data_IF_201175024031
#
_entry.id   IF_201175024031
#
_cell.length_a   1.000
_cell.length_b   1.000
_cell.length_c   1.000
_cell.angle_alpha   90.00
_cell.angle_beta   90.00
_cell.angle_gamma   90.00
#
_symmetry.space_group_name_H-M   'P 1'
#
loop_
_entity.id
_entity.type
_entity.pdbx_description
1 polymer ?
#
# COMPACT_ATOMS: atom_id res chain seq x y z
N UNK A 1 -28.31 -14.40 -51.67
CA UNK A 1 -27.25 -15.34 -50.69
C UNK A 1 -26.46 -15.10 -49.72
N UNK A 2 -27.13 -13.62 -49.27
CA UNK A 2 -25.81 -12.74 -48.43
C UNK A 2 -26.51 -11.86 -47.10
N UNK A 3 -27.36 -12.84 -46.09
CA UNK A 3 -27.22 -12.83 -44.92
C UNK A 3 -26.79 -13.51 -43.87
N UNK A 4 -25.87 -14.82 -44.08
CA UNK A 4 -25.60 -15.56 -43.42
C UNK A 4 -24.38 -15.09 -42.84
N UNK A 5 -23.42 -14.44 -43.88
CA UNK A 5 -21.69 -13.80 -43.64
C UNK A 5 -21.73 -12.52 -42.35
N UNK A 6 -23.18 -11.41 -42.13
CA UNK A 6 -23.12 -10.65 -41.56
C UNK A 6 -23.15 -11.02 -39.81
N UNK A 7 -23.95 -12.13 -39.47
CA UNK A 7 -24.42 -12.92 -38.01
C UNK A 7 -22.72 -13.84 -37.58
N UNK A 8 -22.02 -13.97 -38.55
CA UNK A 8 -20.92 -14.98 -37.84
C UNK A 8 -19.81 -13.53 -37.63
N UNK A 9 -19.84 -12.77 -38.02
CA UNK A 9 -18.34 -11.34 -37.74
C UNK A 9 -18.71 -10.85 -36.31
N UNK A 10 -20.07 -10.63 -35.77
CA UNK A 10 -20.54 -10.49 -34.97
C UNK A 10 -20.48 -11.14 -33.71
N UNK A 11 -20.64 -12.59 -33.94
CA UNK A 11 -20.66 -13.39 -33.22
C UNK A 11 -19.23 -13.65 -32.67
N UNK A 12 -17.69 -13.68 -33.54
CA UNK A 12 -16.83 -14.16 -33.02
C UNK A 12 -16.09 -12.49 -32.71
N UNK A 13 -16.65 -11.18 -33.06
CA UNK A 13 -15.89 -10.00 -32.15
C UNK A 13 -16.50 -10.11 -30.90
N UNK A 14 -17.94 -10.95 -30.66
CA UNK A 14 -18.00 -10.95 -29.12
C UNK A 14 -17.42 -12.41 -28.28
N UNK A 15 -16.98 -12.88 -29.11
CA UNK A 15 -16.17 -14.35 -29.09
C UNK A 15 -14.69 -13.55 -28.15
N UNK A 16 -13.66 -13.08 -28.88
CA UNK A 16 -12.96 -12.28 -28.87
C UNK A 16 -12.69 -11.26 -27.76
N UNK A 17 -13.51 -10.61 -27.64
CA UNK A 17 -13.92 -9.82 -26.47
C UNK A 17 -14.50 -10.37 -25.22
N UNK A 18 -15.09 -11.06 -25.10
CA UNK A 18 -15.22 -12.96 -23.84
C UNK A 18 -14.03 -13.13 -23.62
N UNK A 19 -13.23 -13.50 -24.82
CA UNK A 19 -11.81 -13.98 -24.25
C UNK A 19 -10.77 -12.87 -23.67
N UNK A 20 -10.77 -11.86 -24.53
CA UNK A 20 -10.03 -10.85 -23.75
C UNK A 20 -10.26 -10.37 -22.36
N UNK A 21 -11.26 -10.37 -21.46
CA UNK A 21 -12.00 -10.13 -20.61
C UNK A 21 -11.27 -11.16 -19.75
N UNK A 22 -11.45 -12.66 -19.99
CA UNK A 22 -11.09 -13.72 -19.32
C UNK A 22 -9.46 -14.38 -19.12
N UNK A 23 -9.39 -13.64 -20.57
CA UNK A 23 -7.38 -13.61 -20.15
C UNK A 23 -6.49 -12.45 -19.07
N UNK A 24 -7.66 -11.00 -19.58
CA UNK A 24 -7.02 -9.99 -18.44
C UNK A 24 -7.94 -10.07 -16.91
N UNK A 25 -9.07 -10.56 -17.11
CA UNK A 25 -9.43 -11.03 -15.64
C UNK A 25 -8.27 -11.95 -14.72
N UNK A 26 -7.48 -12.64 -15.69
CA UNK A 26 -6.76 -14.00 -14.99
C UNK A 26 -5.07 -13.31 -15.09
N UNK A 27 -4.58 -12.07 -15.38
CA UNK A 27 -3.42 -11.37 -15.46
C UNK A 27 -3.96 -10.31 -14.52
N UNK A 28 -5.54 -9.74 -14.06
CA UNK A 28 -5.48 -8.71 -13.44
C UNK A 28 -5.39 -9.53 -11.93
N UNK A 29 -5.73 -11.12 -11.67
CA UNK A 29 -6.12 -11.89 -10.95
C UNK A 29 -4.56 -12.02 -10.02
N UNK A 30 -3.68 -12.43 -10.97
CA UNK A 30 -2.44 -12.56 -11.00
C UNK A 30 -2.09 -11.22 -10.06
N UNK A 31 -2.43 -10.14 -10.83
CA UNK A 31 -1.91 -9.17 -10.22
C UNK A 31 -2.46 -8.70 -8.94
N UNK A 32 -3.49 -8.98 -8.91
CA UNK A 32 -4.22 -8.54 -7.96
C UNK A 32 -4.35 -9.70 -6.52
N UNK A 33 -4.01 -11.13 -7.00
CA UNK A 33 -3.43 -12.07 -6.04
C UNK A 33 -2.10 -11.79 -5.57
N UNK A 34 -1.39 -10.76 -5.58
CA UNK A 34 0.07 -10.53 -4.89
C UNK A 34 -0.49 -9.46 -4.24
N UNK A 35 -1.63 -8.62 -4.51
CA UNK A 35 -1.90 -7.28 -3.15
C UNK A 35 -2.56 -8.16 -1.97
N UNK A 36 -2.94 -9.46 -2.21
CA UNK A 36 -3.58 -9.99 -0.69
C UNK A 36 -3.00 -10.90 -0.49
N UNK A 37 -2.39 -10.35 0.78
CA UNK A 37 -2.34 -10.78 1.99
C UNK A 37 -2.97 -9.31 2.98
N UNK A 38 -4.27 -9.06 2.72
CA UNK A 38 -5.10 -8.54 3.50
C UNK A 38 -6.47 -8.85 2.67
N UNK A 39 -6.84 -10.18 3.06
CA UNK A 39 -8.04 -10.84 3.24
C UNK A 39 -9.27 -10.10 4.06
N UNK A 40 -10.16 -9.16 3.57
CA UNK A 40 -11.23 -9.62 3.88
C UNK A 40 -12.41 -8.70 3.23
N UNK A 41 -12.84 -9.82 2.17
CA UNK A 41 -14.13 -8.95 1.98
C UNK A 41 -15.13 -8.07 3.02
N UNK A 42 -15.21 -6.70 2.69
CA UNK A 42 -15.93 -5.43 3.83
C UNK A 42 -17.37 -5.24 2.86
N UNK A 43 -18.22 -5.77 3.37
CA UNK A 43 -19.31 -5.28 3.16
C UNK A 43 -19.43 -3.68 3.16
N UNK A 44 -19.86 -2.86 1.94
CA UNK A 44 -19.59 -0.81 2.90
C UNK A 44 -20.44 -0.55 3.88
N UNK A 45 -20.99 -1.20 4.55
CA UNK A 45 -21.70 -1.32 5.66
C UNK A 45 -20.64 -0.87 7.16
N UNK A 46 -19.61 -2.00 6.91
CA UNK A 46 -18.28 -2.30 7.65
C UNK A 46 -17.32 -1.29 7.39
N UNK A 47 -17.58 -0.58 6.87
CA UNK A 47 -16.22 0.17 6.05
C UNK A 47 -15.93 1.43 7.16
N UNK A 48 -17.43 2.02 7.16
CA UNK A 48 -17.78 3.14 8.35
C UNK A 48 -17.96 2.82 9.28
N UNK A 49 -18.21 1.44 9.32
CA UNK A 49 -18.43 1.69 10.82
C UNK A 49 -17.20 1.26 11.42
N UNK A 50 -16.44 0.62 10.69
CA UNK A 50 -14.72 0.13 11.14
C UNK A 50 -14.14 1.33 11.21
N UNK A 51 -13.88 2.76 10.41
CA UNK A 51 -13.87 3.97 10.72
C UNK A 51 -14.29 4.66 11.95
N UNK A 52 -15.74 4.36 12.09
CA UNK A 52 -16.65 5.11 13.41
C UNK A 52 -15.69 3.66 14.83
N UNK A 53 -15.60 2.62 14.60
CA UNK A 53 -15.15 1.94 15.25
C UNK A 53 -13.51 2.31 15.85
N UNK A 54 -13.34 2.63 15.02
CA UNK A 54 -11.72 3.40 15.04
C UNK A 54 -11.27 4.36 16.20
N UNK A 55 -12.53 5.48 15.26
CA UNK A 55 -12.52 6.71 15.76
C UNK A 55 -13.44 6.75 17.91
N UNK A 56 -14.36 5.69 18.16
CA UNK A 56 -14.38 5.28 18.98
C UNK A 56 -13.54 4.79 20.23
N UNK A 57 -12.36 3.74 19.54
CA UNK A 57 -11.19 3.53 20.09
C UNK A 57 -10.38 4.46 20.38
N UNK A 58 -10.06 4.82 21.94
CA UNK A 58 -8.92 5.71 22.42
C UNK A 58 -7.49 4.90 21.93
N UNK A 59 -6.86 5.70 21.80
CA UNK A 59 -5.36 4.94 21.54
C UNK A 59 -4.39 4.64 22.88
N UNK A 60 -3.66 3.88 23.26
CA UNK A 60 -2.99 3.45 24.35
C UNK A 60 -2.32 4.46 24.33
N UNK A 61 -1.53 5.66 23.20
CA UNK A 61 -1.20 6.45 23.72
C UNK A 61 -1.21 7.44 24.42
N UNK A 62 -2.49 7.85 24.52
CA UNK A 62 -3.28 8.98 24.70
C UNK A 62 -4.26 8.60 26.14
N UNK A 63 -4.22 7.66 26.44
CA UNK A 63 -4.53 7.37 27.80
C UNK A 63 -4.13 7.67 28.88
N UNK A 64 -4.98 7.60 29.87
CA UNK A 64 -4.24 7.91 31.43
C UNK A 64 -2.82 7.44 31.98
N UNK A 65 -2.89 6.17 31.67
CA UNK A 65 -1.92 5.31 31.83
C UNK A 65 -0.48 5.11 30.84
N UNK A 66 -0.70 6.33 29.99
CA UNK A 66 1.11 6.30 29.13
C UNK A 66 1.24 7.67 29.99
N UNK A 67 3.18 6.86 30.22
CA UNK A 67 3.53 8.00 31.07
C UNK A 67 3.99 9.18 30.26
N UNK A 68 4.90 8.95 28.75
CA UNK A 68 5.33 10.00 28.11
C UNK A 68 3.84 11.29 27.84
N UNK A 69 2.75 10.68 27.45
CA UNK A 69 1.46 11.50 27.18
C UNK A 69 1.68 12.58 28.60
N UNK A 70 1.12 11.23 29.74
CA UNK A 70 1.61 12.01 30.83
C UNK A 70 2.60 13.13 31.46
N UNK A 71 3.72 12.57 31.06
CA UNK A 71 4.47 13.99 30.99
C UNK A 71 4.42 15.24 30.09
N UNK A 72 4.40 15.01 28.91
CA UNK A 72 3.67 15.73 27.75
C UNK A 72 2.78 17.04 28.61
N UNK A 73 1.74 15.95 29.08
CA UNK A 73 0.82 17.13 29.94
C UNK A 73 1.08 17.91 30.74
N UNK A 74 2.02 17.56 32.19
CA UNK A 74 2.66 17.66 32.98
C UNK A 74 2.84 18.87 32.76
N UNK A 75 4.28 18.56 31.73
CA UNK A 75 5.06 20.15 31.02
C UNK A 75 4.25 21.23 30.49
N UNK A 76 3.20 20.65 29.60
CA UNK A 76 2.29 22.10 29.15
C UNK A 76 1.26 22.66 30.40
N UNK A 77 0.99 21.91 31.41
CA UNK A 77 -0.03 22.84 32.63
C UNK A 77 0.80 23.42 33.60
N UNK A 78 2.43 23.10 33.23
CA UNK A 78 3.28 23.68 34.32
C UNK A 78 3.90 25.09 34.03
N UNK A 79 3.70 25.26 33.12
CA UNK A 79 3.44 26.77 31.82
C UNK A 79 2.31 27.57 31.96
N UNK A 80 1.01 26.89 32.74
CA UNK A 80 -0.13 27.32 32.81
C UNK A 80 -0.88 27.40 34.01
N UNK A 81 -0.38 26.77 34.55
CA UNK A 81 -1.27 26.74 36.11
C UNK A 81 -0.18 26.65 37.21
N UNK A 82 -0.19 27.81 38.31
CA UNK A 82 0.61 27.74 39.46
C UNK A 82 0.21 27.06 40.90
N UNK A 83 -1.20 26.09 41.02
CA UNK A 83 -1.69 25.65 41.59
C UNK A 83 -2.17 24.13 42.09
N UNK A 84 -2.09 23.58 42.59
CA UNK A 84 -2.13 21.89 42.43
C UNK A 84 -3.13 21.19 42.73
N UNK A 85 -4.49 21.76 43.30
CA UNK A 85 -5.89 20.83 42.58
C UNK A 85 -6.44 21.20 41.53
N UNK A 86 -6.16 22.36 40.70
CA UNK A 86 -6.71 22.75 39.40
C UNK A 86 -5.70 21.57 38.27
N UNK A 87 -4.63 21.15 38.50
CA UNK A 87 -3.83 20.66 37.77
C UNK A 87 -4.63 19.21 37.48
N UNK A 88 -4.90 18.51 38.31
CA UNK A 88 -5.78 17.09 38.21
C UNK A 88 -6.82 17.41 37.47
N UNK A 89 -7.55 18.20 37.22
CA UNK A 89 -8.89 18.18 36.70
C UNK A 89 -8.44 19.02 34.90
N UNK A 90 -7.48 19.88 35.12
CA UNK A 90 -7.00 19.98 33.51
C UNK A 90 -6.55 19.57 32.81
N UNK A 91 -5.39 18.30 33.63
CA UNK A 91 -4.91 17.23 33.11
C UNK A 91 -6.14 16.50 32.31
N UNK A 92 -7.47 16.13 32.59
CA UNK A 92 -8.48 15.51 32.59
C UNK A 92 -8.98 16.40 31.59
N UNK A 93 -9.28 17.18 31.01
CA UNK A 93 -9.63 18.48 29.98
C UNK A 93 -8.58 18.43 29.11
N UNK A 94 -7.17 18.86 29.40
CA UNK A 94 -6.47 18.86 28.36
C UNK A 94 -6.39 17.14 27.48
N UNK A 95 -6.86 16.25 28.45
CA UNK A 95 -6.74 15.04 27.48
C UNK A 95 -7.75 14.78 26.93
N UNK A 96 -9.08 15.70 26.91
CA UNK A 96 -10.21 15.24 26.29
C UNK A 96 -10.09 16.15 24.94
N UNK A 97 -9.30 17.03 24.85
CA UNK A 97 -8.86 17.84 23.60
C UNK A 97 -7.78 17.19 22.96
N UNK A 98 -7.28 16.40 23.37
CA UNK A 98 -5.97 16.01 22.77
C UNK A 98 -6.46 15.11 22.31
N UNK A 99 -7.77 13.99 22.61
CA UNK A 99 -8.43 13.07 21.67
C UNK A 99 -9.33 13.34 20.91
N UNK A 100 -9.96 14.76 21.03
CA UNK A 100 -10.44 15.25 19.95
C UNK A 100 -9.88 15.57 18.88
N UNK A 101 -8.50 15.96 19.03
CA UNK A 101 -7.35 16.74 18.16
C UNK A 101 -7.08 15.22 17.28
N UNK A 102 -6.70 14.08 17.88
CA UNK A 102 -7.12 12.81 17.17
C UNK A 102 -7.93 12.61 16.35
N UNK A 103 -8.69 12.54 16.84
CA UNK A 103 -10.13 12.25 16.08
C UNK A 103 -10.28 12.99 14.63
N UNK A 104 -9.94 14.49 15.00
CA UNK A 104 -9.78 15.03 13.95
C UNK A 104 -8.97 14.69 12.41
N UNK A 105 -7.35 14.33 13.33
CA UNK A 105 -6.29 14.18 12.45
C UNK A 105 -6.73 12.56 11.57
N UNK A 106 -7.53 11.55 12.18
CA UNK A 106 -7.82 10.59 11.56
C UNK A 106 -9.13 10.64 10.62
N UNK A 107 -9.79 11.51 10.76
CA UNK A 107 -11.11 11.70 9.58
C UNK A 107 -9.72 12.49 8.50
N UNK A 108 -9.28 13.70 9.26
CA UNK A 108 -8.27 14.20 8.37
C UNK A 108 -7.52 13.35 7.05
N UNK A 109 -6.95 12.13 7.88
CA UNK A 109 -6.33 11.11 6.76
C UNK A 109 -7.45 10.39 6.17
N UNK A 110 -8.42 9.73 6.54
CA UNK A 110 -9.47 9.08 5.34
C UNK A 110 -10.35 10.20 4.59
N UNK A 111 -10.69 11.36 4.75
CA UNK A 111 -11.15 12.24 3.83
C UNK A 111 -9.98 12.59 2.91
N UNK A 112 -8.55 12.27 2.73
CA UNK A 112 -7.27 12.39 2.05
C UNK A 112 -7.57 11.10 1.13
N UNK A 113 -7.76 10.08 1.53
CA UNK A 113 -8.01 8.75 1.01
C UNK A 113 -9.10 8.96 -0.25
N UNK A 114 -10.72 9.49 0.11
CA UNK A 114 -11.89 9.62 0.02
C UNK A 114 -11.71 10.57 -0.96
N UNK A 115 -11.28 11.74 -0.96
CA UNK A 115 -11.10 12.34 -2.22
C UNK A 115 -10.18 12.36 -2.96
N UNK A 116 -9.01 10.65 -2.90
CA UNK A 116 -8.12 10.08 -3.90
C UNK A 116 -9.11 9.60 -4.62
N UNK A 117 -10.30 8.35 -4.08
CA UNK A 117 -11.14 7.92 -4.65
C UNK A 117 -12.09 8.39 -5.93
N UNK A 118 -12.49 10.10 -4.85
CA UNK A 118 -13.25 10.83 -5.68
C UNK A 118 -12.66 11.01 -6.94
N UNK A 119 -11.40 11.74 -7.14
CA UNK A 119 -10.55 12.02 -8.61
C UNK A 119 -10.01 11.47 -9.19
N UNK A 120 -9.95 10.07 -8.56
CA UNK A 120 -10.02 9.13 -9.61
C UNK A 120 -10.97 8.91 -10.37
N UNK A 121 -11.95 8.62 -9.78
CA UNK A 121 -13.64 8.24 -10.12
C UNK A 121 -14.01 9.42 -10.94
N UNK A 122 -13.98 10.08 -11.25
CA UNK A 122 -14.08 11.99 -12.15
C UNK A 122 -13.33 12.13 -12.86
N UNK A 123 -11.94 11.32 -13.02
CA UNK A 123 -11.01 11.44 -14.14
C UNK A 123 -10.16 12.83 -13.84
N UNK A 124 -9.89 13.33 -12.37
CA UNK A 124 -9.10 14.42 -11.93
C UNK A 124 -7.80 14.43 -10.76
N UNK A 125 -7.66 12.76 -11.50
CA UNK A 125 -6.20 12.69 -10.67
C UNK A 125 -5.41 13.28 -10.92
N UNK A 126 -5.20 14.20 -10.70
CA UNK A 126 -3.84 14.86 -11.27
C UNK A 126 -2.43 14.50 -10.94
N UNK A 127 -1.59 13.82 -11.82
CA UNK A 127 -0.45 13.03 -11.61
C UNK A 127 0.39 14.35 -11.50
N UNK A 128 0.99 14.20 -10.69
CA UNK A 128 2.31 15.16 -10.17
C UNK A 128 3.81 14.76 -10.64
N UNK A 129 3.53 14.95 -11.90
CA UNK A 129 4.78 15.06 -12.98
C UNK A 129 5.81 16.29 -12.71
N UNK A 130 6.19 15.94 -11.51
CA UNK A 130 7.76 16.76 -11.44
C UNK A 130 9.05 16.46 -12.13
N UNK A 131 9.04 15.25 -13.13
CA UNK A 131 9.69 14.66 -13.26
C UNK A 131 9.53 14.43 -14.80
N UNK A 132 9.88 14.40 -15.84
CA UNK A 132 10.17 13.76 -17.25
C UNK A 132 8.88 14.08 -18.38
N UNK A 133 9.28 15.28 -19.15
CA UNK A 133 8.73 14.61 -20.37
C UNK A 133 8.00 13.67 -20.53
N UNK A 134 6.20 14.50 -21.29
CA UNK A 134 5.49 13.85 -22.09
C UNK A 134 4.60 12.96 -22.54
N UNK A 135 3.70 12.56 -21.78
CA UNK A 135 2.47 12.13 -22.19
C UNK A 135 1.13 12.44 -21.08
N UNK A 136 0.89 13.54 -21.97
CA UNK A 136 -0.69 14.43 -21.52
C UNK A 136 -1.80 13.14 -22.46
N UNK A 137 -2.24 12.74 -21.34
CA UNK A 137 -3.44 11.84 -21.54
C UNK A 137 -4.69 13.04 -22.20
N UNK A 138 -5.04 12.22 -23.49
CA UNK A 138 -5.93 13.25 -24.15
C UNK A 138 -7.40 13.11 -23.45
N UNK A 139 -7.57 12.29 -22.33
CA UNK A 139 -8.63 12.30 -21.92
C UNK A 139 -8.46 12.21 -20.75
N UNK A 140 -9.37 12.97 -19.82
CA UNK A 140 -9.79 13.11 -18.02
C UNK A 140 -11.10 11.77 -18.18
N UNK A 141 -10.10 11.06 -17.62
CA UNK A 141 -10.83 9.46 -17.68
C UNK A 141 -11.61 9.35 -16.37
N UNK A 142 -13.10 8.61 -15.73
CA UNK A 142 -13.47 8.43 -14.70
C UNK A 142 -13.19 6.99 -14.29
N UNK A 143 -12.15 6.53 -13.64
CA UNK A 143 -11.74 5.33 -13.59
C UNK A 143 -11.86 4.92 -12.25
N UNK A 144 -13.06 4.06 -11.20
CA UNK A 144 -13.11 3.15 -10.00
C UNK A 144 -12.17 2.82 -10.14
N UNK A 145 -11.27 2.84 -8.78
CA UNK A 145 -10.75 1.78 -8.25
C UNK A 145 -11.33 0.35 -7.65
N UNK A 146 -10.88 -0.68 -7.76
CA UNK A 146 -11.57 -2.15 -8.40
C UNK A 146 -12.48 -2.13 -6.60
N UNK A 147 -11.60 -1.35 -5.24
CA UNK A 147 -12.13 -1.45 -4.10
C UNK A 147 -13.62 -1.38 -3.95
N UNK A 148 -13.86 0.44 -4.66
CA UNK A 148 -14.75 0.78 -4.68
C UNK A 148 -15.75 0.32 -5.48
N UNK A 149 -15.86 -0.36 -6.56
CA UNK A 149 -16.63 -1.15 -7.72
C UNK A 149 -16.91 -2.77 -6.47
N UNK A 150 -15.75 -3.32 -6.23
CA UNK A 150 -16.70 -4.21 -5.67
C UNK A 150 -17.10 -4.12 -4.10
N UNK A 151 -17.32 -3.19 -3.77
CA UNK A 151 -18.27 -2.49 -2.34
C UNK A 151 -19.29 -2.31 -2.96
N UNK A 152 -19.43 -1.58 -3.98
CA UNK A 152 -20.62 -0.89 -4.21
C UNK A 152 -21.48 -2.07 -5.52
N UNK A 153 -20.87 -2.93 -5.86
CA UNK A 153 -21.63 -4.23 -6.98
C UNK A 153 -21.67 -5.24 -6.50
N UNK A 154 -21.23 -5.37 -5.23
CA UNK A 154 -21.42 -6.78 -4.22
C UNK A 154 -23.11 -6.80 -4.00
N UNK A 155 -23.89 -5.78 -4.29
CA UNK A 155 -25.07 -6.01 -4.07
C UNK A 155 -25.90 -5.86 -4.98
N UNK A 156 -25.44 -5.42 -6.26
CA UNK A 156 -26.49 -5.25 -7.53
C UNK A 156 -26.28 -6.10 -8.46
N UNK A 157 -27.51 -6.63 -8.94
CA UNK A 157 -27.22 -7.78 -10.37
C UNK A 157 -26.92 -7.22 -11.57
N UNK A 158 -27.78 -5.48 -11.69
CA UNK A 158 -27.66 -4.74 -12.92
C UNK A 158 -26.98 -3.71 -12.95
N UNK A 159 -25.88 -3.70 -13.97
CA UNK A 159 -24.87 -3.04 -14.03
C UNK A 159 -25.12 -1.56 -14.41
N UNK A 160 -26.22 -1.61 -15.43
CA UNK A 160 -27.02 -0.13 -15.67
C UNK A 160 -26.78 1.02 -14.46
N UNK A 161 -26.02 1.82 -14.59
CA UNK A 161 -26.03 2.73 -14.20
C UNK A 161 -24.36 2.83 -12.87
N UNK A 162 -23.46 1.99 -12.90
CA UNK A 162 -22.29 1.63 -12.34
C UNK A 162 -21.56 3.21 -11.93
N UNK A 163 -21.63 3.88 -12.93
CA UNK A 163 -20.87 5.01 -12.48
C UNK A 163 -21.42 6.56 -11.40
N UNK A 164 -22.31 6.23 -11.53
CA UNK A 164 -23.02 7.17 -10.59
C UNK A 164 -23.76 6.79 -9.41
N UNK A 165 -23.85 5.22 -9.43
CA UNK A 165 -23.93 4.53 -7.71
C UNK A 165 -22.31 4.65 -7.32
N UNK A 166 -21.09 4.69 -7.81
CA UNK A 166 -20.08 4.73 -7.29
C UNK A 166 -19.74 6.06 -6.68
N UNK A 167 -20.04 6.98 -7.82
CA UNK A 167 -19.73 8.63 -7.53
C UNK A 167 -20.78 9.03 -6.22
N UNK A 168 -22.48 8.44 -5.93
CA UNK A 168 -22.65 8.95 -4.79
C UNK A 168 -22.38 8.32 -3.77
N UNK A 169 -21.61 7.09 -3.70
CA UNK A 169 -21.00 6.11 -2.94
C UNK A 169 -20.32 6.99 -1.65
N UNK A 170 -19.14 7.65 -3.20
CA UNK A 170 -18.08 8.16 -2.74
C UNK A 170 -18.02 9.68 -2.00
N UNK A 171 -19.30 10.22 -2.66
CA UNK A 171 -19.96 11.48 -2.25
C UNK A 171 -20.54 11.32 -0.65
N UNK A 172 -21.09 10.45 -0.69
CA UNK A 172 -22.03 10.41 0.83
C UNK A 172 -20.97 9.82 1.63
N UNK A 173 -19.89 9.08 1.65
CA UNK A 173 -18.81 9.19 2.32
C UNK A 173 -18.11 10.22 2.82
N UNK A 174 -17.39 11.22 2.16
CA UNK A 174 -17.24 12.26 2.27
C UNK A 174 -17.71 13.47 3.05
N UNK A 175 -19.18 13.47 2.28
CA UNK A 175 -19.80 14.00 3.47
C UNK A 175 -20.35 13.59 4.68
N UNK A 176 -20.55 12.32 5.02
CA UNK A 176 -20.33 12.40 6.71
C UNK A 176 -18.97 12.33 7.35
N UNK A 177 -17.51 12.30 7.14
CA UNK A 177 -16.60 12.45 7.36
C UNK A 177 -16.68 14.24 7.41
N UNK A 178 -17.44 14.72 6.38
CA UNK A 178 -17.43 16.56 6.73
C UNK A 178 -18.13 16.47 7.69
N UNK A 179 -19.27 15.55 8.20
CA UNK A 179 -19.96 16.21 9.04
C UNK A 179 -19.29 15.49 10.64
N UNK A 180 -18.70 14.63 10.70
CA UNK A 180 -18.54 14.24 11.88
C UNK A 180 -17.20 14.95 12.15
N UNK A 181 -16.06 15.56 11.42
CA UNK A 181 -15.28 16.32 11.18
C UNK A 181 -15.77 18.18 11.86
N UNK A 182 -16.77 18.89 11.68
CA UNK A 182 -17.54 19.43 11.62
C UNK A 182 -17.76 19.75 12.89
N UNK A 183 -18.28 18.22 13.90
CA UNK A 183 -19.01 17.91 14.99
C UNK A 183 -17.78 18.14 15.71
N UNK A 184 -16.76 17.57 15.23
CA UNK A 184 -15.42 17.17 16.42
C UNK A 184 -14.64 18.62 16.63
N UNK A 185 -15.18 19.44 15.85
CA UNK A 185 -14.59 20.66 14.77
C UNK A 185 -14.88 21.82 16.31
N UNK A 186 -16.22 21.57 16.18
CA UNK A 186 -17.34 22.42 17.37
C UNK A 186 -16.93 22.24 18.50
N UNK A 187 -16.77 20.77 18.68
CA UNK A 187 -16.59 20.04 20.46
C UNK A 187 -15.21 20.32 20.93
N UNK A 188 -14.01 20.49 19.69
CA UNK A 188 -12.68 20.90 20.43
C UNK A 188 -12.41 22.59 20.22
N UNK A 189 -13.31 23.62 19.76
CA UNK A 189 -13.61 24.77 19.72
C UNK A 189 -14.34 25.14 20.89
N UNK A 190 -14.89 24.35 21.54
CA UNK A 190 -16.01 24.82 23.27
C UNK A 190 -14.99 24.36 24.09
N UNK A 191 -14.21 23.24 23.67
CA UNK A 191 -13.23 22.31 25.13
C UNK A 191 -11.89 23.38 24.92
N UNK A 192 -11.67 24.29 23.72
CA UNK A 192 -10.42 24.62 23.94
C UNK A 192 -10.62 26.55 24.71
N UNK A 193 -12.02 26.97 24.02
CA UNK A 193 -12.33 28.08 24.40
C UNK A 193 -12.74 28.21 26.82
N UNK A 194 -13.05 27.03 26.45
CA UNK A 194 -13.31 26.86 27.93
C UNK A 194 -12.24 26.58 29.00
N UNK A 195 -10.96 26.48 28.38
CA UNK A 195 -9.55 25.89 28.84
C UNK A 195 -8.93 27.18 28.85
N UNK A 196 -8.55 27.54 30.51
CA UNK A 196 -7.78 28.96 30.20
C UNK A 196 -6.80 28.71 30.35
N UNK A 197 -5.99 29.10 29.39
CA UNK A 197 -4.80 29.35 28.67
C UNK A 197 -4.32 28.41 27.68
N UNK A 198 -5.42 27.99 27.20
CA UNK A 198 -5.03 27.36 25.92
C UNK A 198 -4.61 28.15 24.71
N UNK A 199 -3.22 28.15 24.14
CA UNK A 199 -2.95 28.88 23.14
C UNK A 199 -2.34 28.07 21.52
N UNK A 200 -2.42 28.53 20.48
CA UNK A 200 -2.40 27.64 19.76
C UNK A 200 -0.61 27.06 19.74
N UNK A 201 -0.23 27.23 20.86
CA UNK A 201 1.59 26.71 20.73
C UNK A 201 0.79 25.52 21.45
N UNK A 202 0.19 25.30 22.64
CA UNK A 202 -0.71 24.08 23.28
C UNK A 202 -1.70 23.05 22.10
N UNK A 203 -2.21 23.64 21.20
CA UNK A 203 -2.46 22.66 20.09
C UNK A 203 -1.35 21.83 19.38
N UNK A 204 -0.25 22.96 19.11
CA UNK A 204 0.73 22.34 17.96
C UNK A 204 1.64 21.73 19.04
N UNK A 205 1.77 21.64 19.75
CA UNK A 205 1.99 20.41 21.17
C UNK A 205 1.70 19.21 20.58
N UNK A 206 0.23 19.26 21.19
CA UNK A 206 -0.64 18.05 20.77
C UNK A 206 -1.12 17.68 20.02
N UNK A 207 -0.82 17.94 18.91
CA UNK A 207 -0.89 17.90 17.38
C UNK A 207 0.74 16.82 17.05
N UNK A 208 1.26 17.57 17.22
CA UNK A 208 2.95 17.12 16.93
C UNK A 208 2.86 15.48 17.63
N UNK A 209 2.84 15.34 19.00
CA UNK A 209 3.22 14.36 19.84
C UNK A 209 1.70 13.30 19.20
N UNK A 210 0.60 13.79 18.76
CA UNK A 210 -0.10 12.80 18.03
C UNK A 210 0.30 12.23 16.70
N UNK A 211 0.38 12.85 15.65
CA UNK A 211 0.98 13.05 14.30
C UNK A 211 2.11 11.72 14.40
N UNK A 212 3.33 12.11 15.74
CA UNK A 212 4.44 11.10 15.51
C UNK A 212 4.17 9.51 15.86
N UNK A 213 2.77 9.59 16.55
CA UNK A 213 2.22 8.20 17.07
C UNK A 213 1.26 7.55 16.22
N UNK A 214 0.41 8.33 15.61
CA UNK A 214 -0.14 8.35 14.39
C UNK A 214 0.22 7.82 12.93
N UNK A 215 1.60 8.49 12.43
CA UNK A 215 2.11 8.52 11.14
C UNK A 215 3.50 7.10 11.20
N UNK A 216 3.17 6.16 12.70
CA UNK A 216 3.82 4.69 12.63
C UNK A 216 2.63 3.68 12.35
N UNK A 217 1.66 3.91 12.19
CA UNK A 217 0.44 3.02 11.52
C UNK A 217 -0.47 3.58 10.54
N UNK A 218 -0.88 4.18 11.04
CA UNK A 218 -2.59 4.80 10.19
C UNK A 218 -2.49 5.78 9.09
N UNK A 219 -1.54 6.83 9.32
CA UNK A 219 -1.48 7.55 8.00
C UNK A 219 -0.24 6.95 6.92
N UNK A 220 0.84 5.95 7.19
CA UNK A 220 1.93 5.65 6.33
C UNK A 220 0.52 4.22 5.48
N UNK A 221 -0.18 3.49 6.26
CA UNK A 221 -1.28 2.63 5.15
C UNK A 221 -2.28 3.24 4.60
N UNK A 222 -2.19 4.59 4.83
CA UNK A 222 -3.49 5.18 4.21
C UNK A 222 -2.33 6.04 2.56
N UNK A 223 -1.49 6.59 2.86
CA UNK A 223 -0.32 6.95 2.00
C UNK A 223 -0.13 6.12 0.78
N UNK A 224 0.14 4.66 1.38
CA UNK A 224 0.39 3.82 0.73
C UNK A 224 -1.01 3.53 -0.15
N UNK A 225 -2.02 3.20 0.16
CA UNK A 225 -3.47 3.00 -0.44
C UNK A 225 -3.60 4.06 -1.10
N UNK A 226 -3.41 5.25 -1.24
CA UNK A 226 -3.45 6.87 -2.02
C UNK A 226 -2.36 6.03 -3.54
N UNK A 227 -1.02 6.07 -2.84
CA UNK A 227 -0.09 5.48 -3.88
C UNK A 227 -0.71 4.95 -5.13
N UNK A 228 -1.09 3.00 -4.73
CA UNK A 228 -1.45 2.26 -5.30
C UNK A 228 -2.52 2.55 -6.13
N UNK A 229 -3.77 3.88 -5.76
CA UNK A 229 -4.55 4.42 -6.78
C UNK A 229 -4.41 5.17 -7.86
N UNK A 230 -3.27 5.65 -7.33
CA UNK A 230 -2.45 6.46 -8.25
C UNK A 230 -2.01 5.39 -9.38
N UNK A 231 -1.18 4.61 -9.36
CA UNK A 231 -0.27 3.52 -10.18
C UNK A 231 -1.64 2.91 -10.87
N UNK A 232 -2.69 2.69 -10.14
CA UNK A 232 -3.71 1.83 -11.18
C UNK A 232 -4.37 2.77 -12.04
N UNK A 233 -4.91 4.01 -11.44
CA UNK A 233 -5.29 5.19 -12.66
C UNK A 233 -4.50 5.50 -13.67
N UNK A 234 -3.06 5.36 -13.57
CA UNK A 234 -1.91 5.62 -14.61
C UNK A 234 -1.86 4.57 -15.68
N UNK A 235 -1.77 3.03 -14.89
CA UNK A 235 -1.85 1.96 -15.89
C UNK A 235 -2.96 1.69 -16.82
N UNK A 236 -4.21 1.95 -16.16
CA UNK A 236 -5.51 2.11 -16.81
C UNK A 236 -5.32 3.21 -17.69
N UNK A 237 -4.93 4.24 -17.80
CA UNK A 237 -4.95 5.98 -18.40
C UNK A 237 -4.20 5.10 -19.67
N UNK A 238 -2.85 4.89 -19.45
CA UNK A 238 -1.93 4.26 -20.33
C UNK A 238 -2.39 3.05 -21.28
N UNK A 239 -3.29 1.97 -20.16
CA UNK A 239 -4.25 1.14 -21.21
C UNK A 239 -5.38 1.18 -22.53
N UNK A 240 -6.18 2.24 -22.07
CA UNK A 240 -6.87 3.60 -22.48
C UNK A 240 -6.12 3.66 -23.65
N UNK A 241 -5.23 4.66 -23.89
CA UNK A 241 -4.51 5.73 -24.62
C UNK A 241 -3.71 4.57 -26.08
N UNK A 242 -3.24 3.04 -25.52
CA UNK A 242 -2.67 2.41 -25.87
C UNK A 242 -3.76 1.56 -27.00
N UNK A 243 -4.93 1.70 -26.70
CA UNK A 243 -5.91 1.51 -27.53
C UNK A 243 -7.03 2.04 -28.44
N UNK A 244 -6.54 3.64 -28.15
CA UNK A 244 -7.20 4.69 -29.19
C UNK A 244 -6.33 4.38 -30.28
N UNK A 245 -5.20 3.72 -30.31
CA UNK A 245 -4.09 3.62 -31.56
C UNK A 245 -4.54 2.45 -32.45
N UNK A 246 -4.99 1.89 -31.71
CA UNK A 246 -5.79 0.49 -32.82
C UNK A 246 -4.54 -0.53 -33.32
N UNK A 247 -3.83 -1.14 -32.02
CA UNK A 247 -2.87 -1.87 -32.03
C UNK A 247 -3.08 -3.22 -33.12
N UNK A 248 -2.31 -3.56 -33.50
CA UNK A 248 -2.56 -4.93 -34.53
C UNK A 248 -1.87 -5.77 -33.65
N UNK A 249 -2.50 -6.90 -33.06
CA UNK A 249 -2.48 -8.33 -32.43
C UNK A 249 -1.04 -8.67 -32.03
N UNK A 250 -0.11 -8.28 -32.99
CA UNK A 250 1.46 -8.70 -32.64
C UNK A 250 1.69 -7.63 -31.72
N UNK A 251 1.78 -6.32 -32.11
CA UNK A 251 2.15 -5.39 -30.87
C UNK A 251 1.29 -5.36 -29.71
N UNK A 252 0.07 -6.13 -29.44
CA UNK A 252 -0.47 -6.60 -28.73
C UNK A 252 0.22 -7.42 -28.13
N UNK A 253 0.48 -8.74 -28.22
CA UNK A 253 1.30 -9.98 -28.04
C UNK A 253 2.66 -9.38 -27.53
N UNK A 254 3.44 -8.41 -28.20
CA UNK A 254 4.61 -7.91 -28.17
C UNK A 254 4.60 -7.12 -26.43
N UNK A 255 3.43 -6.28 -26.23
CA UNK A 255 3.07 -5.74 -25.25
C UNK A 255 3.17 -6.32 -23.61
N UNK A 256 2.41 -7.44 -24.25
CA UNK A 256 1.89 -8.35 -23.12
C UNK A 256 2.93 -8.93 -22.57
N UNK A 257 4.05 -9.71 -23.08
CA UNK A 257 5.04 -10.19 -23.26
C UNK A 257 6.01 -9.43 -22.60
N UNK A 258 6.32 -8.44 -23.00
CA UNK A 258 8.06 -7.33 -22.12
C UNK A 258 6.82 -7.23 -20.97
N UNK A 259 5.84 -6.27 -20.77
CA UNK A 259 5.21 -5.99 -19.54
C UNK A 259 5.33 -7.08 -17.96
N UNK A 260 4.78 -8.51 -18.92
CA UNK A 260 5.03 -9.83 -18.26
C UNK A 260 6.17 -9.53 -17.62
N UNK A 261 7.27 -10.04 -18.35
CA UNK A 261 8.68 -9.79 -17.96
C UNK A 261 9.50 -9.15 -17.40
N UNK A 262 9.06 -7.99 -17.63
CA UNK A 262 9.64 -6.48 -16.20
C UNK A 262 8.79 -6.81 -14.96
N UNK A 263 7.48 -6.89 -15.13
CA UNK A 263 6.46 -7.10 -13.72
C UNK A 263 7.76 -8.48 -13.14
N UNK A 264 8.17 -10.06 -13.48
CA UNK A 264 8.54 -10.64 -12.68
C UNK A 264 10.21 -10.34 -12.47
N UNK A 265 10.78 -9.75 -13.45
CA UNK A 265 12.16 -9.42 -13.23
C UNK A 265 12.23 -8.00 -11.99
N UNK A 266 11.22 -7.21 -11.78
CA UNK A 266 11.07 -6.35 -10.58
C UNK A 266 10.78 -6.95 -9.48
N UNK A 267 9.36 -7.69 -9.70
CA UNK A 267 9.35 -8.81 -8.41
C UNK A 267 10.41 -9.40 -8.45
N UNK A 268 11.37 -10.15 -8.62
CA UNK A 268 12.18 -11.06 -8.19
C UNK A 268 13.77 -10.04 -7.56
N UNK A 269 13.69 -9.26 -8.34
CA UNK A 269 14.45 -7.75 -8.09
C UNK A 269 14.37 -7.55 -6.02
N UNK A 270 13.27 -7.23 -6.09
CA UNK A 270 12.96 -6.61 -5.03
C UNK A 270 12.52 -7.51 -3.80
N UNK A 271 12.45 -8.64 -4.27
CA UNK A 271 12.02 -10.16 -3.40
C UNK A 271 13.60 -10.46 -2.31
N UNK A 272 14.74 -10.68 -3.80
CA UNK A 272 16.10 -10.68 -3.20
C UNK A 272 16.69 -9.62 -3.00
N UNK A 273 16.83 -8.29 -2.83
CA UNK A 273 16.80 -7.33 -1.76
C UNK A 273 16.05 -7.29 -0.63
N UNK A 274 14.54 -7.95 -0.60
CA UNK A 274 14.00 -7.89 0.82
C UNK A 274 14.36 -9.41 1.50
N UNK A 275 15.00 -10.25 0.65
CA UNK A 275 15.63 -11.51 1.61
C UNK A 275 16.84 -11.31 2.16
N UNK A 276 17.90 -10.29 1.39
CA UNK A 276 19.06 -9.89 1.98
C UNK A 276 18.99 -9.13 3.20
N UNK A 277 18.04 -8.13 3.17
CA UNK A 277 17.35 -7.57 4.46
C UNK A 277 17.35 -8.18 5.94
N UNK A 278 16.34 -9.11 5.38
CA UNK A 278 16.02 -10.02 6.13
C UNK A 278 17.02 -10.86 6.89
N UNK A 279 17.80 -11.33 6.32
CA UNK A 279 19.15 -12.13 6.94
C UNK A 279 19.83 -11.30 7.39
N UNK A 280 20.53 -9.72 7.14
CA UNK A 280 20.84 -9.17 8.18
C UNK A 280 20.26 -8.98 9.06
N UNK A 281 19.20 -8.70 9.11
CA UNK A 281 18.11 -8.88 10.45
C UNK A 281 18.38 -9.82 11.26
N UNK A 282 18.22 -11.03 11.09
CA UNK A 282 18.25 -12.07 11.81
C UNK A 282 20.14 -12.52 12.19
N UNK A 283 20.60 -11.73 11.26
CA UNK A 283 21.76 -12.14 12.09
C UNK A 283 22.29 -10.84 13.02
N UNK A 284 21.60 -9.97 13.22
CA UNK A 284 21.89 -9.32 14.72
C UNK A 284 22.02 -9.39 16.10
N UNK A 285 22.99 -9.16 16.37
CA UNK A 285 23.34 -9.27 18.25
C UNK A 285 21.70 -9.86 19.10
N UNK A 286 21.00 -8.68 18.94
CA UNK A 286 19.78 -8.86 19.40
C UNK A 286 19.20 -10.01 19.01
N UNK A 287 18.70 -10.67 18.03
CA UNK A 287 18.06 -11.43 17.29
C UNK A 287 18.87 -12.84 17.67
N UNK A 288 19.89 -12.79 18.61
CA UNK A 288 20.99 -14.12 18.61
C UNK A 288 20.09 -15.18 19.17
N UNK A 289 20.81 -16.37 18.83
CA UNK A 289 20.92 -17.96 19.60
C UNK A 289 20.33 -17.52 21.09
N UNK A 290 20.72 -16.34 21.94
CA UNK A 290 20.36 -16.20 23.25
C UNK A 290 19.06 -15.97 23.11
N UNK A 291 18.51 -15.43 22.56
CA UNK A 291 16.74 -15.51 22.57
C UNK A 291 16.02 -16.39 22.22
N UNK A 292 16.83 -17.70 21.56
CA UNK A 292 16.53 -19.09 21.33
C UNK A 292 15.79 -19.85 22.65
N UNK A 293 14.56 -20.93 22.49
CA UNK A 293 14.02 -22.08 23.21
C UNK A 293 15.58 -23.19 23.54
N UNK A 294 16.33 -22.94 22.87
CA UNK A 294 17.57 -24.22 22.90
C UNK A 294 18.66 -23.78 23.81
N UNK A 295 18.68 -22.62 24.08
CA UNK A 295 19.73 -22.04 25.61
C UNK A 295 18.93 -22.67 26.93
N UNK A 296 17.61 -23.12 27.02
CA UNK A 296 17.51 -23.89 28.26
C UNK A 296 16.70 -24.88 28.21
N UNK A 297 17.15 -26.27 27.31
CA UNK A 297 16.91 -27.32 27.35
C UNK A 297 17.07 -27.87 28.49
N UNK A 298 15.68 -28.78 28.87
CA UNK A 298 15.70 -29.46 30.76
C UNK A 298 16.80 -30.55 30.87
N UNK A 299 17.13 -31.29 29.48
CA UNK A 299 18.18 -32.14 29.08
C UNK A 299 19.82 -31.88 29.28
N UNK A 300 20.29 -30.64 29.06
CA UNK A 300 21.41 -29.99 28.91
C UNK A 300 21.47 -29.54 30.14
N UNK A 301 19.98 -28.16 30.84
CA UNK A 301 20.01 -27.98 32.05
C UNK A 301 20.20 -28.94 33.57
N UNK A 302 20.15 -30.17 33.04
CA UNK A 302 20.19 -31.37 34.33
C UNK A 302 21.36 -31.95 34.36
N UNK A 303 22.25 -31.54 33.35
CA UNK A 303 23.59 -31.92 33.87
C UNK A 303 24.19 -31.49 34.96
N UNK A 304 24.86 -32.17 35.64
CA UNK A 304 25.82 -31.93 36.74
C UNK A 304 26.97 -31.53 36.59
N UNK A 305 27.79 -31.61 35.69
CA UNK A 305 29.23 -31.08 35.09
C UNK A 305 28.65 -30.26 34.57
N UNK A 306 29.17 -29.35 35.39
CA UNK A 306 29.22 -27.78 34.44
C UNK A 306 30.00 -27.77 33.41
N UNK A 307 31.34 -28.16 33.61
CA UNK A 307 32.04 -28.22 32.21
C UNK A 307 31.67 -28.93 30.82
N UNK A 308 31.24 -30.05 31.03
CA UNK A 308 30.46 -30.69 29.67
C UNK A 308 29.05 -29.88 29.73
N UNK A 309 28.24 -29.32 30.57
CA UNK A 309 27.31 -28.81 29.76
C UNK A 309 27.24 -27.57 28.98
N UNK A 310 28.45 -26.52 29.82
CA UNK A 310 28.88 -24.91 29.21
C UNK A 310 29.39 -25.73 27.99
N UNK A 311 30.88 -26.56 27.71
CA UNK A 311 30.88 -27.13 26.32
C UNK A 311 29.79 -27.63 25.58
N UNK A 312 28.54 -28.24 25.88
CA UNK A 312 27.69 -28.80 24.84
C UNK A 312 26.69 -27.51 24.46
N UNK A 313 26.36 -26.45 25.72
CA UNK A 313 25.81 -25.61 25.08
C UNK A 313 26.54 -24.74 24.26
N UNK A 314 27.69 -24.91 24.19
CA UNK A 314 28.88 -24.47 23.01
C UNK A 314 28.75 -24.45 21.51
N UNK A 315 28.79 -26.46 21.59
CA UNK A 315 28.72 -26.95 20.24
C UNK A 315 27.24 -26.85 19.57
N UNK A 316 26.06 -26.51 20.79
CA UNK A 316 24.83 -26.41 20.13
C UNK A 316 24.84 -25.10 19.63
N UNK A 317 25.43 -24.47 19.97
CA UNK A 317 25.19 -23.12 19.83
C UNK A 317 25.94 -22.36 18.68
N UNK A 318 27.12 -23.43 17.94
CA UNK A 318 27.92 -23.27 16.78
C UNK A 318 27.25 -23.85 15.62
N UNK A 319 26.61 -25.38 16.42
CA UNK A 319 26.00 -25.96 15.09
C UNK A 319 24.82 -25.13 14.56
N UNK A 320 23.79 -24.69 15.68
CA UNK A 320 22.73 -23.88 15.30
C UNK A 320 23.20 -22.58 14.44
N UNK A 321 23.96 -21.76 14.65
CA UNK A 321 24.85 -20.71 13.97
C UNK A 321 25.20 -21.17 12.61
N UNK A 322 25.82 -22.36 12.46
CA UNK A 322 26.35 -22.75 11.18
C UNK A 322 25.28 -23.25 10.11
N UNK A 323 23.98 -24.33 11.04
CA UNK A 323 22.76 -25.00 10.19
C UNK A 323 22.44 -23.72 9.59
N UNK A 324 22.07 -22.28 10.50
CA UNK A 324 21.18 -20.89 9.67
C UNK A 324 21.85 -20.38 8.70
N UNK A 325 23.22 -19.87 8.73
CA UNK A 325 24.31 -19.39 7.97
C UNK A 325 23.82 -20.18 6.56
N UNK A 326 23.89 -21.54 6.60
CA UNK A 326 24.00 -22.29 5.34
C UNK A 326 22.88 -22.30 4.25
N UNK A 327 21.57 -22.19 5.37
CA UNK A 327 20.29 -22.37 5.13
C UNK A 327 20.09 -20.70 4.63
N UNK A 328 19.97 -19.70 5.01
CA UNK A 328 20.33 -18.50 4.59
C UNK A 328 21.09 -18.24 2.91
N UNK A 329 22.34 -18.77 2.88
CA UNK A 329 22.81 -19.14 1.69
C UNK A 329 22.07 -19.50 0.79
N UNK A 330 21.66 -20.50 1.22
CA UNK A 330 20.78 -21.46 0.06
C UNK A 330 20.13 -20.98 -0.91
N UNK A 331 19.03 -19.97 0.46
CA UNK A 331 17.99 -19.19 -0.28
C UNK A 331 18.36 -18.22 -1.00
N UNK A 332 19.10 -17.53 -0.88
CA UNK A 332 19.84 -16.58 -1.57
C UNK A 332 20.17 -16.72 -2.83
N UNK A 333 21.09 -17.89 -2.75
CA UNK A 333 21.42 -18.26 -4.24
C UNK A 333 20.39 -19.27 -5.20
N UNK A 334 19.27 -19.77 -4.41
CA UNK A 334 18.29 -19.86 -5.37
C UNK A 334 17.16 -18.84 -5.56
N UNK A 335 17.26 -17.55 -5.12
CA UNK A 335 16.43 -16.70 -5.69
C UNK A 335 17.39 -15.98 -6.40
N UNK A 336 19.04 -15.76 -6.26
CA UNK A 336 19.67 -14.65 -7.34
C UNK A 336 19.28 -15.25 -8.65
N UNK A 337 19.59 -17.25 -8.47
CA UNK A 337 19.58 -17.73 -9.75
C UNK A 337 17.96 -17.55 -11.08
N UNK A 338 17.06 -17.22 -10.10
CA UNK A 338 15.80 -16.71 -10.60
C UNK A 338 15.49 -15.36 -11.06
N UNK A 339 16.21 -14.73 -10.08
CA UNK A 339 16.40 -13.34 -10.49
C UNK A 339 17.17 -13.02 -12.23
N UNK A 340 18.39 -13.98 -11.93
CA UNK A 340 19.12 -13.94 -13.22
C UNK A 340 18.17 -14.45 -14.57
N UNK A 341 17.41 -15.54 -14.40
CA UNK A 341 16.93 -15.96 -15.29
C UNK A 341 15.69 -15.04 -16.01
N UNK A 342 15.33 -14.31 -15.01
CA UNK A 342 14.04 -12.87 -15.61
C UNK A 342 14.46 -12.27 -16.18
N UNK A 343 16.10 -11.48 -15.51
CA UNK A 343 16.56 -10.51 -15.99
C UNK A 343 16.89 -11.11 -17.65
N UNK A 344 17.63 -12.00 -17.72
CA UNK A 344 17.84 -12.40 -19.30
C UNK A 344 16.20 -12.63 -20.19
N UNK A 345 15.68 -13.03 -19.69
CA UNK A 345 14.14 -13.07 -20.14
C UNK A 345 13.45 -12.02 -20.53
N UNK A 346 13.80 -10.77 -19.88
CA UNK A 346 13.26 -9.57 -20.34
C UNK A 346 14.22 -8.98 -21.27
N UNK A 347 15.37 -8.74 -20.44
CA UNK A 347 16.68 -8.02 -22.03
C UNK A 347 16.27 -8.76 -22.93
N UNK A 348 15.86 -10.14 -23.86
CA UNK A 348 15.65 -10.58 -24.50
C UNK A 348 14.53 -10.35 -25.35
N UNK A 349 13.60 -9.81 -24.68
CA UNK A 349 12.36 -9.60 -24.94
C UNK A 349 12.19 -8.01 -25.47
N UNK A 350 13.54 -7.09 -24.58
CA UNK A 350 13.46 -5.63 -25.24
C UNK A 350 14.29 -5.63 -26.63
N UNK A 351 14.95 -6.77 -26.67
CA UNK A 351 16.00 -6.65 -27.64
C UNK A 351 14.85 -7.18 -29.41
N UNK A 352 13.99 -7.73 -28.82
CA UNK A 352 12.50 -7.68 -29.97
C UNK A 352 12.09 -6.71 -30.33
N UNK A 353 12.03 -5.79 -29.21
CA UNK A 353 11.43 -4.46 -29.67
C UNK A 353 12.02 -3.78 -30.66
N UNK A 354 13.50 -3.25 -30.09
CA UNK A 354 14.54 -2.59 -30.94
C UNK A 354 14.80 -3.40 -32.23
N UNK A 355 14.65 -4.89 -32.26
CA UNK A 355 14.54 -4.87 -33.62
C UNK A 355 13.75 -4.81 -34.32
N UNK A 356 12.31 -5.20 -34.21
CA UNK A 356 11.81 -4.94 -34.57
C UNK A 356 10.86 -3.15 -35.10
N UNK A 357 12.27 -2.80 -34.88
CA UNK A 357 11.74 -0.80 -35.26
C UNK A 357 13.09 -0.84 -36.07
N UNK A 358 13.77 -1.40 -36.27
CA UNK A 358 14.62 -1.32 -37.23
C UNK A 358 14.63 -1.95 -38.53
N UNK A 359 14.20 -2.53 -38.58
CA UNK A 359 13.45 -3.57 -39.98
C UNK A 359 12.68 -2.91 -41.01
N UNK A 360 13.37 -3.09 -42.37
CA UNK A 360 12.47 -2.19 -43.02
C UNK A 360 11.75 -3.35 -44.00
N UNK A 361 11.49 -4.29 -43.92
CA UNK A 361 10.66 -5.25 -44.78
C UNK A 361 9.42 -5.35 -43.22
N UNK A 362 8.41 -5.51 -44.13
CA UNK A 362 7.24 -6.02 -43.99
C UNK A 362 5.87 -5.37 -42.90
N UNK A 363 4.89 -5.32 -43.07
CA UNK A 363 3.83 -4.87 -42.56
C UNK A 363 3.92 -4.52 -41.09
N UNK A 364 4.72 -5.14 -40.40
CA UNK A 364 5.50 -4.94 -38.63
C UNK A 364 5.82 -3.43 -38.29
N UNK A 365 6.38 -2.78 -38.62
CA UNK A 365 6.82 -1.76 -38.40
C UNK A 365 6.41 -1.54 -36.78
N UNK A 366 6.34 -1.54 -35.55
CA UNK A 366 5.93 -0.66 -34.56
C UNK A 366 6.21 0.75 -34.45
N UNK A 367 5.46 1.53 -34.49
CA UNK A 367 5.11 3.36 -34.35
C UNK A 367 5.87 3.51 -33.00
N UNK A 368 6.67 4.78 -33.35
CA UNK A 368 7.11 5.29 -31.66
C UNK A 368 6.48 5.45 -31.13
N UNK A 369 4.92 5.83 -31.18
CA UNK A 369 3.39 6.23 -30.12
C UNK A 369 4.13 4.59 -29.28
N UNK A 370 3.64 3.45 -30.08
CA UNK A 370 3.51 2.31 -29.36
C UNK A 370 4.95 2.14 -28.31
N UNK A 371 5.88 2.17 -28.74
CA UNK A 371 7.08 2.20 -27.89
C UNK A 371 6.99 2.66 -26.72
N UNK A 372 6.80 4.31 -26.82
CA UNK A 372 6.78 5.08 -25.77
C UNK A 372 5.40 4.39 -24.81
N UNK A 373 4.55 4.60 -25.11
CA UNK A 373 3.27 3.67 -23.99
C UNK A 373 4.05 2.50 -23.41
N UNK A 374 4.74 1.83 -24.35
CA UNK A 374 4.92 0.20 -23.57
C UNK A 374 6.11 0.82 -22.50
N UNK A 375 7.30 1.22 -23.04
CA UNK A 375 8.38 1.98 -21.92
C UNK A 375 7.40 2.97 -20.97
N UNK A 376 6.85 3.62 -20.80
CA UNK A 376 5.66 4.26 -19.74
C UNK A 376 5.41 3.26 -18.93
N UNK A 377 4.34 2.42 -19.84
CA UNK A 377 4.18 1.28 -18.57
C UNK A 377 4.67 0.46 -17.68
N UNK A 378 6.31 0.13 -18.59
CA UNK A 378 6.99 -0.48 -17.81
C UNK A 378 7.60 0.35 -16.96
N UNK A 379 7.81 1.37 -16.62
CA UNK A 379 8.22 2.25 -15.79
C UNK A 379 7.48 2.16 -14.42
N UNK A 380 6.18 2.26 -14.78
CA UNK A 380 4.77 2.11 -14.03
C UNK A 380 4.46 1.02 -13.35
N UNK A 381 4.98 -0.02 -13.45
CA UNK A 381 5.32 -1.49 -13.02
C UNK A 381 6.69 -1.50 -11.81
N UNK A 382 7.65 -0.71 -12.45
CA UNK A 382 8.89 -0.46 -11.41
C UNK A 382 8.22 -0.02 -10.44
N UNK A 383 7.83 1.51 -10.55
CA UNK A 383 7.76 2.87 -9.67
C UNK A 383 6.48 1.89 -8.49
N UNK A 384 5.70 1.18 -8.85
CA UNK A 384 4.48 0.31 -7.78
C UNK A 384 4.85 -0.66 -7.53
N UNK A 385 5.78 -1.32 -7.55
CA UNK A 385 6.51 -2.65 -7.22
C UNK A 385 7.44 -2.10 -6.13
N UNK A 386 8.26 -1.16 -6.22
CA UNK A 386 8.76 -0.43 -5.14
C UNK A 386 8.19 0.09 -4.38
N UNK A 387 7.25 0.74 -4.09
CA UNK A 387 6.50 1.17 -3.51
C UNK A 387 5.80 0.14 -2.51
N UNK A 388 5.66 -1.00 -3.22
CA UNK A 388 4.86 -1.93 -2.60
C UNK A 388 5.90 -2.66 -1.51
N UNK A 389 7.57 -3.02 -1.92
CA UNK A 389 8.50 -3.26 -1.30
C UNK A 389 8.41 -2.08 0.09
N UNK A 390 8.57 -0.97 -0.21
CA UNK A 390 9.25 0.26 0.66
C UNK A 390 7.83 -0.44 1.90
N UNK A 391 6.55 0.04 1.56
CA UNK A 391 5.99 -0.31 2.42
C UNK A 391 5.74 -1.36 3.10
N UNK A 392 5.98 -2.73 2.65
CA UNK A 392 6.53 -3.65 3.48
C UNK A 392 7.95 -3.90 4.41
N UNK A 393 9.10 -3.05 4.13
CA UNK A 393 10.10 -2.81 4.26
C UNK A 393 9.63 -1.82 5.69
N UNK A 394 9.16 -1.12 5.87
CA UNK A 394 8.47 -0.49 6.99
C UNK A 394 7.81 -0.82 8.06
N UNK A 395 7.10 -1.42 7.48
CA UNK A 395 6.12 -2.50 8.42
C UNK A 395 6.94 -3.70 9.12
N UNK A 396 7.78 -4.15 8.28
CA UNK A 396 8.69 -4.72 9.16
C UNK A 396 9.51 -4.47 10.58
N UNK A 397 10.32 -3.73 9.78
CA UNK A 397 11.54 -2.83 10.92
C UNK A 397 10.19 -1.86 12.02
N UNK A 398 9.06 -1.34 11.52
CA UNK A 398 8.12 -1.00 12.93
C UNK A 398 7.85 -1.95 13.61
N UNK A 399 7.41 -3.24 13.19
CA UNK A 399 7.18 -4.35 13.95
C UNK A 399 8.19 -5.58 14.55
N UNK A 400 9.43 -4.71 14.80
CA UNK A 400 10.63 -5.26 15.39
C UNK A 400 11.47 -4.18 16.38
N UNK A 401 10.83 -2.99 16.50
CA UNK A 401 11.02 -1.96 17.47
C UNK A 401 9.91 -2.10 18.24
N UNK A 402 8.77 -2.72 18.99
CA UNK A 402 8.18 -3.27 20.02
C UNK A 402 8.39 -4.33 20.79
#
# INVERSE_FOLDING_TARGET
MSNDLSWNIKEKSKVNEKLDEVEQQNLSRKMSQLSTNATHEKDPIKIMKEIRDQLEIIPNYLTKQNISFKELMHQILSSVITTTEKLNNNMDELRKIAILLYKIMVIQTYQYLWKTYFKSGTGQLIIPSETKQKLSYSTTLPIWPKEIKTIVLSNKKDKTNENEICLKFVNDQLNELQRQLKQYQQELNIKANNFQGYTISIQEKLMTYIEQNLNSSLSKKIEHQVELIHYDYHIQALKLEYFQHKPNEYQKQLMIQICQSQYEQETSEQEYELLKQKIAYYNLPSQSFECSTISHHPLIDSIQNLTVQEALKKQFKEVAIQSRIALFNLYLESAEDQREEYKKKHEANVMKINASQHTSNNNEKLSSTFVQLINERCNQIGERIQSIYKFKLENFLSKSNL
#
